data_IF_588336842224
#
_entry.id   IF_588336842224
#
_cell.length_a   1.000
_cell.length_b   1.000
_cell.length_c   1.000
_cell.angle_alpha   90.00
_cell.angle_beta   90.00
_cell.angle_gamma   90.00
#
_symmetry.space_group_name_H-M   'P 1'
#
loop_
_entity.id
_entity.type
_entity.pdbx_description
1 polymer ?
#
# COMPACT_ATOMS: atom_id res chain seq x y z
N UNK A 1 15.00 -5.83 -25.29
CA UNK A 1 14.13 -6.33 -24.51
C UNK A 1 12.74 -6.71 -25.67
N UNK A 2 12.73 -8.17 -25.42
CA UNK A 2 11.87 -9.08 -26.64
C UNK A 2 9.96 -8.70 -26.17
N UNK A 3 9.24 -7.91 -26.60
CA UNK A 3 8.31 -7.85 -26.28
C UNK A 3 7.52 -8.76 -27.35
N UNK A 4 6.67 -9.85 -26.79
CA UNK A 4 5.74 -10.54 -27.39
C UNK A 4 4.92 -9.69 -28.57
N UNK A 5 4.86 -10.25 -30.05
CA UNK A 5 4.09 -9.91 -30.66
C UNK A 5 2.66 -10.22 -30.68
N UNK A 6 1.60 -9.94 -31.31
CA UNK A 6 0.11 -10.52 -31.32
C UNK A 6 0.17 -11.91 -31.98
N UNK A 7 -0.43 -12.94 -31.13
CA UNK A 7 -0.94 -14.09 -31.49
C UNK A 7 0.93 -15.32 -30.76
N UNK A 8 1.89 -14.62 -30.09
CA UNK A 8 3.18 -15.49 -29.90
C UNK A 8 2.86 -15.74 -28.72
N UNK A 9 2.90 -17.16 -27.81
CA UNK A 9 2.76 -17.85 -26.67
C UNK A 9 3.25 -16.77 -25.74
N UNK A 10 2.72 -16.37 -24.74
CA UNK A 10 3.07 -15.50 -23.48
C UNK A 10 3.52 -16.34 -22.68
N UNK A 11 4.41 -16.06 -22.17
CA UNK A 11 5.38 -16.83 -20.76
C UNK A 11 4.58 -16.62 -19.68
N UNK A 12 4.26 -17.93 -19.49
CA UNK A 12 3.83 -17.93 -17.74
C UNK A 12 4.76 -18.64 -16.75
N UNK A 13 4.62 -17.99 -15.78
CA UNK A 13 5.48 -18.04 -14.71
C UNK A 13 4.55 -18.87 -13.70
N UNK A 14 4.87 -19.55 -12.83
CA UNK A 14 4.36 -20.21 -11.90
C UNK A 14 5.23 -20.46 -10.50
N UNK A 15 5.11 -19.91 -9.47
CA UNK A 15 5.62 -20.31 -8.17
C UNK A 15 5.87 -21.93 -7.68
N UNK A 16 6.99 -22.48 -6.93
CA UNK A 16 7.43 -23.56 -6.49
C UNK A 16 8.17 -23.82 -5.44
N UNK A 17 7.41 -23.98 -4.79
CA UNK A 17 8.55 -24.54 -2.73
C UNK A 17 8.77 -25.99 -3.39
N UNK A 18 10.53 -25.76 -2.67
CA UNK A 18 10.78 -27.62 -2.45
C UNK A 18 11.47 -27.64 -1.35
N UNK A 19 11.01 -28.41 -0.92
CA UNK A 19 11.97 -29.19 0.61
C UNK A 19 12.87 -29.47 0.28
N UNK A 20 14.18 -28.93 0.61
CA UNK A 20 15.73 -28.99 0.17
C UNK A 20 15.96 -30.51 0.67
N UNK A 21 15.36 -31.29 2.00
CA UNK A 21 15.75 -32.57 2.52
C UNK A 21 15.32 -33.51 1.69
N UNK A 22 13.69 -33.58 1.28
CA UNK A 22 13.16 -34.80 1.12
C UNK A 22 13.08 -34.50 -0.97
N UNK A 23 13.47 -33.37 -1.13
CA UNK A 23 12.82 -33.05 -2.76
C UNK A 23 11.66 -32.86 -3.06
N UNK A 24 10.47 -33.04 -2.35
CA UNK A 24 9.10 -32.76 -2.57
C UNK A 24 8.95 -31.33 -3.10
N UNK A 25 8.18 -31.35 -3.92
CA UNK A 25 7.43 -30.03 -4.32
C UNK A 25 5.98 -29.88 -3.90
N UNK A 26 6.11 -28.84 -3.26
CA UNK A 26 4.46 -27.75 -3.45
C UNK A 26 4.09 -26.92 -4.55
N UNK A 27 3.48 -27.25 -6.08
CA UNK A 27 3.61 -26.81 -6.97
C UNK A 27 2.10 -26.51 -7.09
N UNK A 28 1.37 -25.30 -7.24
CA UNK A 28 0.07 -24.85 -7.12
C UNK A 28 -0.64 -24.99 -8.30
N UNK A 29 -2.12 -25.08 -8.17
CA UNK A 29 -2.88 -25.12 -9.42
C UNK A 29 -3.12 -23.70 -10.28
N UNK A 30 -2.78 -24.09 -11.07
CA UNK A 30 -3.22 -23.04 -12.27
C UNK A 30 -4.47 -22.08 -12.37
N UNK A 31 -5.01 -22.29 -12.06
CA UNK A 31 -6.36 -21.70 -12.12
C UNK A 31 -6.70 -20.30 -11.66
N UNK A 32 -5.81 -19.91 -10.17
CA UNK A 32 -5.62 -18.75 -9.94
C UNK A 32 -4.66 -17.73 -10.75
N UNK A 33 -3.98 -18.43 -11.14
CA UNK A 33 -2.61 -17.35 -12.45
C UNK A 33 -3.22 -17.49 -14.17
N UNK A 34 -4.57 -17.79 -14.30
CA UNK A 34 -4.67 -17.53 -15.70
C UNK A 34 -4.78 -15.95 -16.08
N UNK A 35 -4.45 -16.01 -17.13
CA UNK A 35 -4.34 -14.68 -18.08
C UNK A 35 -3.72 -13.74 -17.45
N UNK A 36 -2.37 -14.05 -16.72
CA UNK A 36 -1.48 -13.37 -16.19
C UNK A 36 -0.76 -12.19 -17.16
N UNK A 37 -0.87 -11.24 -16.53
CA UNK A 37 0.04 -10.35 -16.97
C UNK A 37 1.20 -9.89 -16.22
N UNK A 38 1.93 -10.33 -15.15
CA UNK A 38 2.79 -10.57 -14.29
C UNK A 38 2.34 -10.91 -13.20
N UNK A 39 3.66 -11.66 -12.20
CA UNK A 39 3.42 -12.17 -10.90
C UNK A 39 4.92 -11.92 -10.56
N UNK A 40 4.96 -11.24 -8.90
CA UNK A 40 6.03 -10.93 -8.77
C UNK A 40 6.73 -12.03 -7.96
N UNK A 41 8.51 -11.88 -7.79
CA UNK A 41 9.14 -12.75 -7.05
C UNK A 41 8.67 -13.12 -5.74
N UNK A 42 8.65 -14.73 -5.48
CA UNK A 42 8.14 -14.83 -4.13
C UNK A 42 8.92 -14.68 -2.69
N UNK A 43 8.00 -13.96 -2.15
CA UNK A 43 8.68 -13.47 -0.56
C UNK A 43 8.34 -14.50 0.84
N UNK A 44 9.56 -15.22 1.11
CA UNK A 44 9.32 -15.86 2.40
C UNK A 44 8.43 -15.32 3.44
N UNK A 45 7.29 -16.01 4.20
CA UNK A 45 6.77 -15.66 5.39
C UNK A 45 8.05 -15.77 6.44
N UNK A 46 7.52 -14.92 7.55
CA UNK A 46 8.19 -15.04 8.87
C UNK A 46 8.59 -16.94 9.36
N UNK A 47 7.67 -17.40 9.30
CA UNK A 47 7.53 -18.68 9.55
C UNK A 47 8.06 -19.51 8.85
N UNK A 48 8.70 -19.53 7.27
CA UNK A 48 9.02 -20.20 6.73
C UNK A 48 8.81 -21.27 5.78
N UNK A 49 7.55 -21.24 6.63
CA UNK A 49 6.16 -22.65 6.12
C UNK A 49 5.28 -21.81 4.34
N UNK A 50 5.32 -20.79 4.00
CA UNK A 50 4.66 -20.23 3.20
C UNK A 50 5.37 -19.31 2.30
N UNK A 51 4.99 -18.91 1.42
CA UNK A 51 5.41 -17.45 0.96
C UNK A 51 4.65 -16.45 -0.03
N UNK A 52 5.03 -15.23 0.01
CA UNK A 52 3.49 -14.28 -0.76
C UNK A 52 4.42 -13.90 -1.96
N UNK A 53 3.34 -14.10 -3.14
CA UNK A 53 3.66 -13.02 -4.07
C UNK A 53 2.62 -12.18 -4.66
N UNK A 54 2.41 -11.47 -5.51
CA UNK A 54 1.31 -10.77 -5.88
C UNK A 54 1.54 -10.76 -7.28
N UNK A 55 -0.33 -11.29 -8.07
CA UNK A 55 -0.18 -11.75 -9.21
C UNK A 55 -1.44 -10.54 -9.66
N UNK A 56 -1.02 -10.53 -11.49
CA UNK A 56 -1.35 -9.03 -11.95
C UNK A 56 -2.13 -9.52 -13.27
N UNK A 57 -3.31 -9.83 -13.30
CA UNK A 57 -4.17 -10.25 -14.21
C UNK A 57 -3.96 -9.24 -15.52
N UNK A 58 -4.26 -10.22 -16.96
CA UNK A 58 -3.92 -9.30 -18.28
C UNK A 58 -5.37 -8.16 -18.07
N UNK A 59 -4.82 -6.83 -18.70
CA UNK A 59 -6.07 -6.12 -18.59
C UNK A 59 -6.20 -4.72 -17.07
N UNK A 60 -5.33 -5.68 -16.34
CA UNK A 60 -5.53 -4.77 -14.92
C UNK A 60 -6.74 -4.89 -14.26
N UNK A 61 -7.09 -5.85 -14.53
CA UNK A 61 -8.82 -5.55 -13.74
C UNK A 61 -8.57 -6.29 -12.77
N UNK A 62 -7.83 -7.42 -12.44
CA UNK A 62 -7.96 -8.20 -10.93
C UNK A 62 -6.25 -7.93 -10.92
N UNK A 63 -5.83 -7.62 -9.56
CA UNK A 63 -4.89 -7.49 -8.87
C UNK A 63 -4.87 -8.79 -7.42
N UNK A 64 -4.17 -9.29 -6.93
CA UNK A 64 -3.90 -9.92 -6.10
C UNK A 64 -2.62 -10.44 -5.17
N UNK A 65 -2.96 -10.51 -4.11
CA UNK A 65 -1.90 -10.93 -3.17
C UNK A 65 -2.25 -12.50 -2.89
N UNK A 66 -1.33 -13.50 -2.85
CA UNK A 66 -1.34 -14.64 -3.08
C UNK A 66 -0.51 -14.96 -1.88
N UNK A 67 -0.81 -16.46 -1.26
CA UNK A 67 -0.14 -17.17 -0.38
C UNK A 67 -0.07 -18.45 -0.61
N UNK A 68 1.42 -19.14 -0.88
CA UNK A 68 1.54 -20.67 -1.26
C UNK A 68 2.77 -21.71 -0.40
N UNK A 69 1.73 -21.94 0.84
CA UNK A 69 2.34 -23.29 1.54
C UNK A 69 3.08 -23.89 1.14
N UNK A 70 4.05 -24.82 1.77
CA UNK A 70 4.84 -25.72 1.32
C UNK A 70 4.26 -26.78 1.69
N UNK A 71 2.80 -27.53 2.00
CA UNK A 71 1.97 -28.46 2.22
C UNK A 71 1.49 -28.77 1.08
N UNK A 72 1.46 -29.74 -0.28
CA UNK A 72 0.26 -29.48 -1.06
C UNK A 72 0.00 -28.41 -2.75
N UNK A 73 0.83 -27.51 -2.57
CA UNK A 73 0.60 -26.13 -3.29
C UNK A 73 -0.66 -26.03 -3.38
N UNK A 74 -1.07 -25.75 -1.96
CA UNK A 74 -2.49 -24.82 -2.20
C UNK A 74 -2.09 -23.15 -2.02
N UNK A 75 -3.16 -22.45 -2.45
CA UNK A 75 -2.92 -21.48 -2.68
C UNK A 75 -3.97 -20.83 -1.70
N UNK A 76 -3.67 -19.30 -1.12
CA UNK A 76 -4.77 -18.89 -0.91
C UNK A 76 -4.53 -17.62 -1.10
N UNK A 77 -5.82 -16.96 -1.04
CA UNK A 77 -5.92 -15.07 -1.68
C UNK A 77 -5.95 -14.29 -0.44
N UNK A 78 -4.81 -13.37 -0.31
CA UNK A 78 -4.88 -12.55 0.86
C UNK A 78 -5.37 -11.36 0.99
N UNK A 79 -5.20 -10.77 -0.72
CA UNK A 79 -5.78 -9.67 -1.06
C UNK A 79 -6.29 -9.90 -2.35
N UNK A 80 -7.84 -9.22 -2.77
CA UNK A 80 -8.49 -9.46 -4.17
C UNK A 80 -9.04 -8.19 -4.77
N UNK A 81 -8.08 -7.53 -4.98
CA UNK A 81 -8.63 -6.32 -5.32
C UNK A 81 -9.39 -6.67 -6.95
N UNK A 82 -10.34 -6.24 -7.47
CA UNK A 82 -11.13 -6.01 -8.82
C UNK A 82 -11.55 -4.77 -8.89
N UNK A 83 -11.45 -4.71 -10.45
CA UNK A 83 -12.56 -3.25 -10.39
C UNK A 83 -12.72 -3.45 -12.58
N UNK A 84 -13.76 -2.52 -12.43
CA UNK A 84 -14.54 -3.43 -14.28
C UNK A 84 -13.46 -2.55 -15.18
N UNK A 85 -13.25 -1.47 -14.71
CA UNK A 85 -12.08 -0.67 -15.75
C UNK A 85 -10.61 -1.13 -15.35
N UNK A 86 -9.84 -0.67 -14.26
CA UNK A 86 -8.63 -0.86 -14.17
C UNK A 86 -8.47 -0.49 -12.91
N UNK A 87 -7.54 -1.43 -11.82
CA UNK A 87 -6.94 -1.40 -10.72
C UNK A 87 -5.22 -0.74 -10.75
N UNK A 88 -5.26 -0.01 -10.27
CA UNK A 88 -3.72 1.24 -10.26
C UNK A 88 -2.79 0.40 -8.92
N UNK A 89 -2.42 -0.59 -10.18
CA UNK A 89 -1.34 -1.41 -8.97
C UNK A 89 -0.47 -1.12 -8.96
N UNK A 90 0.08 0.25 -9.52
CA UNK A 90 1.79 0.36 -9.34
C UNK A 90 1.84 1.86 -8.05
N UNK A 91 0.49 2.05 -7.49
CA UNK A 91 0.58 3.03 -6.70
C UNK A 91 -0.43 2.26 -5.22
N UNK A 92 -0.29 0.86 -5.17
CA UNK A 92 -0.57 -0.40 -3.91
C UNK A 92 0.14 -0.20 -3.33
N UNK A 93 -0.39 0.05 -1.85
CA UNK A 93 0.20 0.21 -0.56
C UNK A 93 0.11 -1.03 0.01
N UNK A 94 1.03 -1.96 0.57
CA UNK A 94 1.07 -2.81 1.41
C UNK A 94 1.68 -3.05 2.86
N UNK A 95 1.49 -3.51 3.52
CA UNK A 95 2.22 -3.18 4.99
C UNK A 95 1.49 -4.66 5.70
N UNK A 96 2.14 -5.87 6.64
CA UNK A 96 1.72 -6.69 6.58
C UNK A 96 1.56 -6.88 7.69
N UNK A 97 0.99 -6.84 9.22
CA UNK A 97 1.43 -6.64 10.44
C UNK A 97 1.93 -7.66 11.15
N UNK A 98 2.28 -7.17 12.47
CA UNK A 98 3.03 -8.10 12.88
C UNK A 98 2.49 -9.17 13.44
N UNK A 99 1.28 -8.64 14.10
CA UNK A 99 0.18 -9.64 14.26
C UNK A 99 0.16 -11.26 13.71
N UNK A 100 0.20 -11.45 12.17
CA UNK A 100 0.21 -12.17 10.99
C UNK A 100 -1.00 -12.56 10.57
N UNK A 101 -2.15 -11.48 10.88
CA UNK A 101 -3.85 -11.74 10.83
C UNK A 101 -4.04 -10.57 9.92
N UNK A 102 -3.66 -9.33 10.32
CA UNK A 102 -4.46 -8.04 9.29
C UNK A 102 -2.78 -7.54 8.15
N UNK A 103 -3.48 -7.37 7.36
CA UNK A 103 -2.57 -6.15 6.29
C UNK A 103 -3.63 -4.40 6.19
N UNK A 104 -2.36 -3.95 6.06
CA UNK A 104 -2.62 -2.26 5.91
C UNK A 104 -2.52 -2.33 4.46
N UNK A 105 -3.98 -2.42 3.50
CA UNK A 105 -3.48 -1.78 1.98
C UNK A 105 -4.60 -0.79 1.60
N UNK A 106 -3.58 -0.23 0.38
CA UNK A 106 -4.65 0.97 -0.56
C UNK A 106 -5.36 0.28 -1.50
N UNK A 107 -6.70 0.97 -1.62
CA UNK A 107 -7.45 0.55 -2.29
C UNK A 107 -8.59 1.34 -2.88
N UNK A 108 -8.57 1.61 -4.41
CA UNK A 108 -9.77 2.42 -4.77
C UNK A 108 -11.38 1.83 -4.91
N UNK A 109 -11.63 0.88 -4.19
CA UNK A 109 -12.88 -0.13 -3.97
C UNK A 109 -14.06 0.86 -3.96
N UNK A 110 -13.73 2.19 -3.54
CA UNK A 110 -14.90 2.90 -2.88
C UNK A 110 -14.85 3.99 -3.99
N UNK A 111 -14.20 4.67 -5.07
CA UNK A 111 -13.78 5.65 -5.89
C UNK A 111 -12.54 6.31 -5.87
N UNK A 112 -12.23 6.32 -4.53
CA UNK A 112 -11.13 7.04 -3.99
C UNK A 112 -10.09 5.98 -3.41
N UNK A 113 -8.57 6.36 -3.65
CA UNK A 113 -7.60 5.61 -2.72
C UNK A 113 -7.69 5.84 -1.26
N UNK A 114 -8.02 5.37 -0.66
CA UNK A 114 -8.17 4.77 0.58
C UNK A 114 -7.60 3.58 1.36
N UNK A 115 -6.77 3.51 2.62
CA UNK A 115 -6.82 2.65 3.24
C UNK A 115 -7.55 1.55 3.90
N UNK A 116 -7.34 0.51 3.74
CA UNK A 116 -8.36 -0.68 4.88
C UNK A 116 -7.30 -1.49 5.61
N UNK A 117 -8.23 -1.90 6.69
CA UNK A 117 -7.85 -2.95 7.16
C UNK A 117 -8.28 -4.22 6.56
N UNK A 118 -7.58 -4.79 5.85
CA UNK A 118 -7.90 -6.29 5.41
C UNK A 118 -7.26 -7.83 6.16
N UNK A 119 -8.20 -8.62 6.70
CA UNK A 119 -8.66 -9.91 7.47
C UNK A 119 -7.84 -10.86 5.89
N UNK A 120 -6.22 -11.22 6.48
CA UNK A 120 -5.47 -12.21 6.23
C UNK A 120 -6.46 -13.37 5.36
N UNK A 121 -7.34 -14.22 6.48
CA UNK A 121 -8.28 -15.53 6.21
C UNK A 121 -9.00 -15.55 5.48
N UNK A 122 -10.04 -14.34 5.28
CA UNK A 122 -10.96 -14.32 4.27
C UNK A 122 -10.95 -13.27 3.30
N UNK A 123 -9.73 -12.43 2.86
CA UNK A 123 -9.01 -11.44 2.14
C UNK A 123 -10.09 -10.25 1.94
N UNK A 124 -10.99 -10.01 2.56
CA UNK A 124 -11.97 -9.23 3.21
C UNK A 124 -11.38 -7.73 4.25
N UNK A 125 -12.10 -7.03 3.77
CA UNK A 125 -11.83 -5.67 4.79
C UNK A 125 -12.84 -5.56 6.35
N UNK A 126 -11.46 -5.58 7.33
CA UNK A 126 -12.09 -5.67 8.50
C UNK A 126 -12.90 -3.98 8.89
N UNK A 127 -11.76 -3.48 8.26
CA UNK A 127 -12.53 -1.73 8.24
C UNK A 127 -11.74 -1.38 6.96
N UNK A 128 -12.35 0.37 7.17
CA UNK A 128 -12.02 1.41 6.54
C UNK A 128 -11.18 2.12 7.16
N UNK A 129 -9.37 2.40 7.04
CA UNK A 129 -9.21 3.70 7.80
C UNK A 129 -9.35 5.16 7.45
N UNK A 130 -8.91 4.86 6.08
CA UNK A 130 -9.56 6.17 5.46
C UNK A 130 -10.35 6.69 5.11
N UNK A 131 -11.27 7.38 4.72
CA UNK A 131 -12.81 7.77 3.87
C UNK A 131 -12.78 9.52 3.64
N UNK A 132 -13.51 9.79 2.65
CA UNK A 132 -14.31 10.73 2.12
C UNK A 132 -13.89 11.21 0.81
N UNK A 133 -14.58 12.23 0.32
CA UNK A 133 -13.93 12.35 -1.46
C UNK A 133 -12.52 13.23 -1.65
N UNK A 134 -11.36 12.37 -1.32
CA UNK A 134 -9.96 12.86 -1.32
C UNK A 134 -9.17 11.18 -1.76
N UNK A 135 -8.06 11.69 -2.06
CA UNK A 135 -7.11 10.36 -2.48
C UNK A 135 -5.62 10.61 -1.14
N UNK A 136 -6.00 9.13 -0.18
CA UNK A 136 -4.33 8.81 -0.37
C UNK A 136 -3.10 8.94 -1.27
N UNK A 137 -2.20 9.77 -1.38
CA UNK A 137 -1.16 9.69 -2.28
C UNK A 137 -0.08 8.74 -1.74
N UNK A 138 0.06 8.65 -0.64
CA UNK A 138 1.62 7.52 -0.23
C UNK A 138 1.37 7.24 1.30
N UNK A 139 1.73 6.08 1.95
CA UNK A 139 1.84 5.98 2.88
C UNK A 139 3.70 6.19 3.59
N UNK A 140 4.08 6.70 4.48
CA UNK A 140 5.54 7.38 4.51
C UNK A 140 5.69 6.49 5.62
N UNK A 141 4.82 6.08 6.73
CA UNK A 141 5.54 5.11 7.95
C UNK A 141 4.50 4.76 8.74
N UNK A 142 4.36 3.31 9.19
CA UNK A 142 3.35 2.52 10.23
C UNK A 142 3.60 2.52 11.43
N UNK A 143 4.03 2.78 12.58
CA UNK A 143 3.61 2.64 13.68
C UNK A 143 2.95 1.62 14.38
N UNK A 144 3.59 0.92 14.09
CA UNK A 144 2.29 -0.60 14.77
C UNK A 144 2.10 -0.45 16.38
N UNK A 145 3.28 0.18 16.89
CA UNK A 145 3.28 0.18 18.11
C UNK A 145 2.28 1.05 18.71
N UNK A 146 2.49 2.58 18.21
CA UNK A 146 1.30 3.66 18.48
C UNK A 146 0.13 3.28 18.06
N UNK A 147 0.10 2.32 17.13
CA UNK A 147 -1.02 2.01 16.34
C UNK A 147 -1.43 2.80 15.11
N UNK A 148 -0.77 3.45 14.56
CA UNK A 148 -1.13 4.90 13.81
C UNK A 148 -0.20 4.83 12.41
N UNK A 149 -1.15 5.66 11.72
CA UNK A 149 -0.31 5.50 10.26
C UNK A 149 0.55 7.18 9.81
N UNK A 150 1.21 7.19 9.25
CA UNK A 150 1.82 8.60 8.89
C UNK A 150 1.29 8.76 7.58
N UNK A 151 0.67 9.48 6.74
CA UNK A 151 0.83 9.61 4.96
C UNK A 151 0.51 11.03 4.65
N UNK A 152 0.75 10.75 3.27
CA UNK A 152 -0.05 12.02 2.38
C UNK A 152 -1.35 11.84 1.80
N UNK A 153 -1.58 13.02 1.57
CA UNK A 153 -3.23 12.85 0.97
C UNK A 153 -3.19 14.46 0.07
N UNK A 154 -4.32 14.40 -0.91
CA UNK A 154 -4.56 15.21 -1.36
C UNK A 154 -6.47 15.79 -1.42
N UNK A 155 -6.91 17.04 -1.51
CA UNK A 155 -8.33 17.23 -1.66
C UNK A 155 -8.98 16.53 -0.08
N UNK A 156 -8.25 16.73 0.75
CA UNK A 156 -9.05 16.61 1.83
C UNK A 156 -9.62 17.77 2.73
N UNK A 157 -9.22 19.06 2.28
CA UNK A 157 -9.41 20.21 2.43
C UNK A 157 -10.42 21.01 1.06
N UNK A 158 -11.64 21.02 1.41
CA UNK A 158 -12.81 21.16 0.47
C UNK A 158 -12.67 22.47 -0.45
N UNK A 159 -11.78 23.51 0.20
CA UNK A 159 -11.62 25.34 0.15
C UNK A 159 -10.34 25.53 -0.34
N UNK A 160 -9.30 24.37 -0.82
CA UNK A 160 -8.30 24.23 -1.17
C UNK A 160 -8.01 23.75 -2.99
N UNK A 161 -7.12 23.91 -3.41
CA UNK A 161 -6.89 23.09 -4.70
C UNK A 161 -6.73 21.50 -4.44
N UNK A 162 -7.49 20.88 -5.03
CA UNK A 162 -7.51 19.76 -4.51
C UNK A 162 -6.61 18.67 -5.41
N UNK A 163 -5.49 19.21 -5.89
CA UNK A 163 -3.79 19.00 -6.29
C UNK A 163 -2.93 18.92 -5.31
N UNK A 164 -2.98 19.87 -3.84
CA UNK A 164 -1.97 19.90 -3.25
C UNK A 164 -1.97 18.58 -2.29
N UNK A 165 -0.67 18.47 -1.97
CA UNK A 165 -0.39 17.51 -1.19
C UNK A 165 -0.21 17.84 0.14
N UNK A 166 -0.71 17.04 1.28
CA UNK A 166 -0.63 17.97 2.76
C UNK A 166 -0.38 16.23 3.52
N UNK A 167 -0.08 16.17 4.62
CA UNK A 167 0.51 15.71 5.12
C UNK A 167 -0.49 14.98 6.67
N UNK A 168 -1.02 13.82 7.10
CA UNK A 168 -1.91 13.67 8.00
C UNK A 168 -0.83 12.60 8.46
N UNK A 169 -1.58 12.19 10.21
CA UNK A 169 -1.56 11.12 10.82
C UNK A 169 -3.33 10.23 10.88
N UNK A 170 -3.23 9.47 10.89
CA UNK A 170 -4.66 8.50 11.33
C UNK A 170 -4.18 7.27 12.22
N UNK A 171 -5.47 6.66 13.36
CA UNK A 171 -4.98 5.96 14.23
C UNK A 171 -5.41 4.52 13.00
N UNK A 172 -4.75 3.69 13.34
CA UNK A 172 -5.15 1.83 12.44
C UNK A 172 -6.44 1.71 12.56
N UNK A 173 -7.25 2.04 13.58
CA UNK A 173 -8.71 2.11 13.44
C UNK A 173 -9.38 2.93 12.60
N UNK A 174 -8.95 4.39 12.04
CA UNK A 174 -9.64 4.85 11.85
C UNK A 174 -10.12 6.16 12.35
N UNK A 175 -9.70 6.18 13.63
CA UNK A 175 -10.12 7.45 14.75
C UNK A 175 -8.82 8.81 14.42
N UNK A 176 -9.10 9.52 15.30
CA UNK A 176 -7.38 10.30 15.69
C UNK A 176 -7.11 11.01 14.58
N UNK A 177 -7.75 11.11 13.26
CA UNK A 177 -6.96 11.83 12.12
C UNK A 177 -6.93 13.35 12.41
N UNK A 178 -5.04 13.62 12.33
CA UNK A 178 -4.33 14.78 12.82
C UNK A 178 -3.83 15.35 11.39
N UNK A 179 -4.08 16.46 10.86
CA UNK A 179 -3.32 17.62 9.73
C UNK A 179 -2.17 17.85 10.56
N UNK A 180 -1.33 17.52 10.19
CA UNK A 180 0.27 17.86 10.26
C UNK A 180 0.98 18.99 9.40
N UNK A 181 0.37 19.36 8.27
CA UNK A 181 0.93 20.38 7.73
C UNK A 181 0.00 21.64 7.42
N UNK A 182 -0.49 22.00 8.22
CA UNK A 182 -1.60 22.74 8.55
C UNK A 182 -1.78 24.44 7.76
N UNK A 183 -0.92 25.02 7.18
CA UNK A 183 -0.89 25.51 6.47
C UNK A 183 -1.04 25.42 5.13
N UNK A 184 -1.49 26.72 4.01
CA UNK A 184 -2.31 26.08 2.65
C UNK A 184 -0.97 26.57 1.59
N UNK A 185 -0.86 24.94 0.69
CA UNK A 185 0.56 25.15 0.10
C UNK A 185 0.67 23.28 -0.56
N UNK A 186 1.41 23.15 -1.29
CA UNK A 186 1.70 21.89 -1.57
C UNK A 186 3.23 21.42 -0.57
N UNK A 187 2.69 20.45 0.03
CA UNK A 187 4.04 20.12 1.03
C UNK A 187 4.91 19.35 0.42
N UNK A 188 6.10 18.99 0.83
CA UNK A 188 7.29 18.45 0.91
C UNK A 188 7.83 17.89 2.38
N UNK A 189 7.49 16.38 2.93
CA UNK A 189 8.07 16.25 4.27
C UNK A 189 9.02 15.11 4.32
N UNK A 190 10.12 15.97 5.17
CA UNK A 190 11.29 14.58 5.31
C UNK A 190 11.45 14.50 7.20
N UNK A 191 10.76 12.92 7.11
CA UNK A 191 11.05 12.67 8.79
C UNK A 191 12.18 12.46 9.53
N UNK A 192 12.58 12.75 10.76
CA UNK A 192 13.13 12.31 11.43
C UNK A 192 13.31 10.39 11.54
N UNK A 193 14.53 10.12 11.61
CA UNK A 193 14.04 8.14 11.73
C UNK A 193 13.60 7.83 12.87
N UNK A 194 13.59 8.61 14.03
CA UNK A 194 13.00 8.24 15.12
C UNK A 194 11.55 8.61 15.29
N UNK A 195 10.87 9.27 13.74
CA UNK A 195 9.83 9.69 13.88
C UNK A 195 9.04 10.65 14.70
N UNK A 196 10.23 11.54 15.35
CA UNK A 196 9.95 12.64 16.53
C UNK A 196 9.43 14.09 15.88
N UNK A 197 10.44 14.23 14.67
CA UNK A 197 10.57 15.48 14.22
C UNK A 197 10.24 15.51 12.37
N UNK A 198 9.77 16.48 11.79
CA UNK A 198 9.30 16.64 10.42
C UNK A 198 10.26 18.32 9.96
N UNK A 199 10.66 18.12 8.92
CA UNK A 199 11.32 19.33 8.23
C UNK A 199 10.27 19.40 7.18
N UNK A 200 9.27 20.26 7.23
CA UNK A 200 7.74 20.85 6.39
C UNK A 200 8.40 22.06 5.18
N UNK A 201 8.49 21.18 4.13
CA UNK A 201 8.91 22.64 2.99
C UNK A 201 7.67 22.61 2.25
N UNK A 202 6.93 23.88 1.92
CA UNK A 202 5.60 24.24 1.44
C UNK A 202 6.09 25.44 0.27
N UNK A 203 5.42 25.21 -0.33
CA UNK A 203 5.01 26.70 -1.68
C UNK A 203 3.58 26.80 -2.25
N UNK A 204 3.12 27.74 -2.42
CA UNK A 204 2.19 27.90 -3.32
C UNK A 204 2.95 28.75 -4.55
N UNK A 205 1.71 28.64 -5.82
CA UNK A 205 2.50 29.60 -7.29
C UNK A 205 2.82 30.73 -7.14
N UNK A 206 2.14 31.42 -5.77
CA UNK A 206 2.42 33.05 -5.61
C UNK A 206 3.84 33.19 -4.90
N UNK A 207 3.78 31.82 -3.64
CA UNK A 207 5.15 32.03 -2.68
C UNK A 207 5.82 30.99 -3.13
N UNK A 208 7.13 32.27 -2.22
CA UNK A 208 8.55 31.09 -2.35
C UNK A 208 8.31 30.08 -1.31
N UNK A 209 9.16 28.76 -1.56
CA UNK A 209 8.92 28.00 -0.75
C UNK A 209 9.39 28.70 0.66
N UNK A 210 8.71 27.93 1.80
CA UNK A 210 8.73 27.75 3.16
C UNK A 210 9.55 26.58 3.89
N UNK A 211 10.23 26.83 4.70
CA UNK A 211 10.82 25.63 5.43
C UNK A 211 10.67 25.77 7.39
N UNK A 212 10.20 24.64 7.64
CA UNK A 212 10.30 24.65 9.25
C UNK A 212 10.14 23.42 9.64
N UNK A 213 10.57 23.44 10.92
CA UNK A 213 10.85 22.00 12.05
C UNK A 213 9.56 21.92 12.75
N UNK A 214 8.93 20.75 12.54
CA UNK A 214 7.32 20.65 13.06
C UNK A 214 8.05 18.83 13.95
N UNK A 215 6.95 19.12 15.26
CA UNK A 215 6.92 18.02 15.41
C UNK A 215 5.86 17.15 14.93
N UNK A 216 6.47 15.41 14.56
CA UNK A 216 5.72 14.64 14.05
C UNK A 216 4.18 14.19 14.68
N UNK A 217 4.27 14.61 16.14
CA UNK A 217 2.99 13.81 16.57
C UNK A 217 1.71 14.79 16.65
N UNK A 218 2.07 16.13 16.16
CA UNK A 218 0.95 16.68 16.34
C UNK A 218 1.03 17.76 14.73
N UNK A 219 1.92 18.05 14.25
CA UNK A 219 2.08 19.13 13.80
C UNK A 219 2.42 20.60 13.69
N UNK A 220 2.82 20.31 15.23
CA UNK A 220 2.88 21.86 15.53
C UNK A 220 4.26 22.25 15.53
N UNK A 221 4.27 23.62 14.86
CA UNK A 221 5.91 24.30 14.72
C UNK A 221 6.72 24.36 16.01
N UNK A 222 7.76 23.79 15.44
CA UNK A 222 8.60 23.88 16.47
C UNK A 222 10.26 25.23 16.50
N UNK A 223 10.36 25.57 14.72
CA UNK A 223 11.40 26.26 14.42
C UNK A 223 11.27 26.77 13.09
N UNK A 224 11.41 28.16 12.79
CA UNK A 224 11.35 28.56 11.30
C UNK A 224 12.84 28.18 10.66
N UNK A 225 12.85 27.39 9.74
CA UNK A 225 14.30 27.48 9.21
C UNK A 225 14.58 28.31 7.93
N UNK A 226 13.81 28.37 7.08
CA UNK A 226 14.10 29.67 5.93
C UNK A 226 12.47 30.03 6.00
#
# INVERSE_FOLDING_TARGET
>A
QEYAKPGEELLFKRPAIFNAETGEKSIPETAMLENQYEISDPVWEKDSHSVTFEYNGRGHKVYRVLELNDKGGEMHVIVDEKHDKYVNYVRNFRHDLADGKHIIWSSERDGYQHLYMIDRLTAQPSWQITRGEWYVRGVQYVDEAAGRIFFSASGVKKDEDPYLIRYYSIKTDGTDMRDLTPVTGNHVVTYSPDMKYMVDVWSTIADAPQAVLRSAADGRELMQLE
#
